data_IF_730888742142
#
_entry.id   IF_730888742142
#
_cell.length_a   1.000
_cell.length_b   1.000
_cell.length_c   1.000
_cell.angle_alpha   90.00
_cell.angle_beta   90.00
_cell.angle_gamma   90.00
#
_symmetry.space_group_name_H-M   'P 1'
#
loop_
_entity.id
_entity.type
_entity.pdbx_description
1 polymer ?
#
# COMPACT_ATOMS: atom_id res chain seq x y z
N UNK A 1 14.44 3.03 -32.53
CA UNK A 1 13.87 3.03 -33.10
C UNK A 1 13.73 3.35 -32.63
N UNK A 2 13.87 3.00 -32.35
CA UNK A 2 13.49 3.25 -32.01
C UNK A 2 12.48 3.19 -31.46
N UNK A 3 12.84 3.08 -30.65
CA UNK A 3 12.23 3.13 -30.40
C UNK A 3 12.53 3.26 -29.61
N UNK A 4 12.88 2.97 -29.81
CA UNK A 4 12.76 3.31 -29.13
C UNK A 4 12.62 3.21 -28.85
N UNK A 5 13.38 3.26 -28.93
CA UNK A 5 13.41 3.19 -29.64
C UNK A 5 13.36 3.48 -28.82
N UNK A 6 13.35 3.44 -28.54
CA UNK A 6 13.17 3.52 -28.44
C UNK A 6 12.83 3.12 -27.71
N UNK A 7 13.02 2.79 -27.46
CA UNK A 7 12.80 2.41 -27.29
C UNK A 7 12.98 2.43 -27.22
N UNK A 8 13.35 2.29 -27.51
CA UNK A 8 13.89 1.54 -26.46
C UNK A 8 14.64 2.14 -26.07
N UNK A 9 14.41 2.70 -26.58
CA UNK A 9 13.76 2.81 -26.05
C UNK A 9 13.89 3.00 -25.53
N UNK A 10 13.19 2.64 -25.54
CA UNK A 10 12.73 2.90 -25.41
C UNK A 10 12.67 2.02 -24.40
N UNK A 11 12.77 1.31 -24.75
CA UNK A 11 12.88 0.65 -23.46
C UNK A 11 13.67 0.12 -23.14
N UNK A 12 13.78 0.43 -22.89
CA UNK A 12 14.26 0.12 -22.44
C UNK A 12 14.05 0.92 -21.29
N UNK A 13 13.94 1.65 -21.64
CA UNK A 13 13.45 2.27 -20.82
C UNK A 13 13.39 2.09 -20.02
N UNK A 14 12.55 1.64 -20.03
CA UNK A 14 11.50 1.56 -19.53
C UNK A 14 11.87 0.69 -18.64
N UNK A 15 12.25 -0.62 -18.21
CA UNK A 15 12.15 -1.40 -17.82
C UNK A 15 13.45 -0.81 -16.49
N UNK A 16 14.18 0.02 -16.79
CA UNK A 16 14.53 0.20 -16.24
C UNK A 16 13.89 0.78 -15.34
N UNK A 17 12.50 1.61 -15.64
CA UNK A 17 12.77 2.17 -15.03
C UNK A 17 12.62 1.68 -13.60
N UNK A 18 12.13 1.04 -13.69
CA UNK A 18 12.40 0.52 -12.34
C UNK A 18 13.56 -0.14 -12.07
N UNK A 19 14.38 0.55 -12.34
CA UNK A 19 15.29 0.36 -12.28
C UNK A 19 15.73 0.34 -10.89
N UNK A 20 14.99 -0.88 -10.35
CA UNK A 20 15.43 -1.11 -9.07
C UNK A 20 16.50 -1.38 -8.34
N UNK A 21 16.64 -0.42 -7.39
CA UNK A 21 18.05 -0.64 -6.89
C UNK A 21 18.30 -1.43 -6.14
N UNK A 22 19.35 -2.24 -7.01
CA UNK A 22 19.31 -4.25 -6.30
C UNK A 22 19.97 -4.02 -5.14
N UNK A 23 19.92 -3.03 -4.34
CA UNK A 23 20.36 -3.10 -3.16
C UNK A 23 19.73 -3.55 -2.13
N UNK A 24 18.18 -3.32 -2.84
CA UNK A 24 16.81 -3.04 -2.29
C UNK A 24 16.67 -4.55 -1.92
N UNK A 25 16.07 -5.00 -1.13
CA UNK A 25 14.89 -5.85 -1.53
C UNK A 25 13.82 -6.05 -2.43
N UNK A 26 13.61 -6.83 -2.87
CA UNK A 26 12.62 -6.63 -4.12
C UNK A 26 11.42 -7.19 -3.75
N UNK A 27 10.53 -6.15 -3.06
CA UNK A 27 9.68 -6.71 -2.69
C UNK A 27 8.49 -6.00 -3.71
N UNK A 28 7.55 -6.42 -4.36
CA UNK A 28 6.39 -6.06 -4.88
C UNK A 28 5.37 -6.18 -4.27
N UNK A 29 4.55 -5.28 -4.19
CA UNK A 29 3.26 -5.57 -3.58
C UNK A 29 1.88 -5.17 -4.03
N UNK A 30 1.03 -5.52 -4.16
CA UNK A 30 -0.34 -5.19 -5.14
C UNK A 30 -1.33 -4.72 -4.55
N UNK A 31 -1.69 -3.54 -4.57
CA UNK A 31 -3.64 -3.44 -3.86
C UNK A 31 -3.97 -4.46 -4.21
N UNK A 32 -4.86 -5.27 -3.53
CA UNK A 32 -6.60 -6.36 -3.64
C UNK A 32 -7.26 -6.08 -2.79
N UNK A 33 -7.57 -5.22 -2.06
CA UNK A 33 -8.95 -4.45 -1.57
C UNK A 33 -8.28 -3.01 -1.32
N UNK A 34 -9.69 -2.28 -1.29
CA UNK A 34 -9.71 -0.97 -1.33
C UNK A 34 -11.10 -0.55 -1.05
N UNK A 35 -11.03 -0.56 0.37
CA UNK A 35 -12.46 -0.19 0.94
C UNK A 35 -12.85 1.69 1.51
N UNK A 36 -14.02 2.55 1.21
CA UNK A 36 -13.83 3.45 1.85
C UNK A 36 -14.80 3.17 2.82
N UNK A 37 -14.42 3.83 3.94
CA UNK A 37 -15.24 4.09 5.23
C UNK A 37 -15.02 2.63 6.20
N UNK A 38 -14.30 2.03 5.81
CA UNK A 38 -14.42 0.92 6.69
C UNK A 38 -12.72 0.82 7.44
N UNK A 39 -12.88 0.21 8.91
CA UNK A 39 -11.69 0.03 9.29
C UNK A 39 -11.64 -1.44 9.78
N UNK A 40 -10.36 -2.12 9.85
CA UNK A 40 -10.14 -2.78 10.61
C UNK A 40 -9.99 -2.61 11.57
N UNK A 41 -10.22 -3.49 13.01
CA UNK A 41 -10.34 -3.11 14.42
C UNK A 41 -9.03 -4.28 14.56
N UNK A 42 -8.12 -4.19 15.79
CA UNK A 42 -7.87 -5.31 16.85
C UNK A 42 -6.53 -5.98 16.02
N UNK A 43 -5.62 -5.40 14.67
CA UNK A 43 -4.76 -5.61 13.90
C UNK A 43 -3.82 -4.93 14.25
N UNK A 44 -3.73 -3.84 14.47
CA UNK A 44 -2.83 -2.46 14.03
C UNK A 44 -1.77 -3.05 15.17
N UNK A 45 -0.17 -2.75 14.81
CA UNK A 45 0.62 -2.97 15.35
C UNK A 45 1.61 -1.64 15.25
N UNK A 46 1.14 -0.89 14.68
CA UNK A 46 1.82 0.53 14.66
C UNK A 46 0.92 2.07 13.75
N UNK A 47 1.17 2.54 15.05
CA UNK A 47 0.37 3.78 14.17
C UNK A 47 0.94 5.32 14.20
N UNK A 48 1.31 6.14 13.32
CA UNK A 48 1.63 7.00 13.27
C UNK A 48 1.21 7.89 12.24
N UNK A 49 1.76 9.74 12.12
CA UNK A 49 1.16 10.19 11.19
C UNK A 49 1.70 10.01 9.65
N UNK A 50 0.98 10.58 8.54
CA UNK A 50 1.90 9.98 7.54
C UNK A 50 0.76 11.38 6.60
N UNK A 51 2.00 11.55 5.48
CA UNK A 51 1.51 13.28 5.15
C UNK A 51 0.24 12.79 3.90
N UNK A 52 -0.28 11.10 3.20
CA UNK A 52 -0.54 10.99 2.64
C UNK A 52 -0.98 9.20 2.32
N UNK A 53 -1.98 8.86 1.77
CA UNK A 53 -2.26 7.87 1.51
C UNK A 53 -1.02 6.53 1.42
N UNK A 54 -0.73 7.44 0.14
CA UNK A 54 0.72 6.66 -0.27
C UNK A 54 1.05 6.51 -0.02
N UNK A 55 2.11 7.17 1.06
CA UNK A 55 2.82 7.26 1.85
C UNK A 55 2.79 6.34 3.44
N UNK A 56 1.40 6.01 3.33
CA UNK A 56 1.25 5.46 4.15
C UNK A 56 1.00 3.75 3.51
N UNK A 57 1.23 3.54 2.77
CA UNK A 57 1.21 2.07 1.77
C UNK A 57 2.62 1.83 1.50
N UNK A 58 3.59 2.83 1.41
CA UNK A 58 4.66 2.39 1.14
C UNK A 58 5.65 2.35 2.51
N UNK A 59 5.04 2.87 3.96
CA UNK A 59 5.50 2.19 5.31
C UNK A 59 5.00 0.61 5.06
N UNK A 60 3.84 0.24 4.73
CA UNK A 60 3.54 -0.83 4.99
C UNK A 60 4.06 -1.71 3.95
N UNK A 61 4.37 -1.33 2.94
CA UNK A 61 5.16 -2.00 1.71
C UNK A 61 6.33 -2.54 2.37
N UNK A 62 7.51 -1.77 3.16
CA UNK A 62 8.28 -1.48 3.79
C UNK A 62 8.59 -2.14 4.98
N UNK A 63 6.96 -3.08 5.58
CA UNK A 63 7.38 -3.45 6.55
C UNK A 63 7.01 -4.98 6.52
N UNK A 64 7.35 -6.35 6.98
CA UNK A 64 7.06 -7.49 6.39
C UNK A 64 6.27 -8.08 7.28
N UNK A 65 5.78 -7.23 8.93
CA UNK A 65 4.67 -7.55 9.11
C UNK A 65 3.67 -6.91 8.77
N UNK A 66 3.54 -6.18 7.88
CA UNK A 66 2.04 -5.18 7.22
C UNK A 66 1.86 -6.04 6.46
N UNK A 67 -0.16 -6.11 6.63
CA UNK A 67 -0.46 -6.87 5.28
C UNK A 67 -1.95 -5.86 4.94
N UNK A 68 -2.28 -5.08 5.21
CA UNK A 68 -3.33 -4.21 5.41
C UNK A 68 -2.99 -2.33 6.28
N UNK A 69 -4.08 -1.28 5.55
CA UNK A 69 -3.43 -0.47 6.19
C UNK A 69 -4.71 0.51 6.24
N UNK A 70 -5.08 0.81 7.61
CA UNK A 70 -6.09 1.82 7.82
C UNK A 70 -5.63 3.39 7.70
N UNK A 71 -6.44 4.41 7.01
CA UNK A 71 -5.92 5.32 6.86
C UNK A 71 -6.73 6.37 6.99
N UNK A 72 -6.68 7.13 7.87
CA UNK A 72 -7.40 8.80 7.83
C UNK A 72 -6.92 10.10 7.51
N UNK A 73 -7.50 10.88 6.78
CA UNK A 73 -6.75 11.90 6.70
C UNK A 73 -7.17 13.02 7.48
N UNK A 74 -6.62 14.36 8.38
CA UNK A 74 -7.23 14.79 8.94
C UNK A 74 -7.73 16.21 8.22
N UNK A 75 -8.75 16.85 8.75
CA UNK A 75 -9.57 17.71 7.79
C UNK A 75 -8.42 18.65 7.13
N UNK A 76 -7.11 19.16 7.68
CA UNK A 76 -6.43 20.07 6.90
C UNK A 76 -6.32 19.69 5.40
N UNK A 77 -6.49 18.22 5.28
CA UNK A 77 -6.14 17.37 4.37
C UNK A 77 -4.62 17.23 3.94
N UNK A 78 -3.50 18.03 5.09
CA UNK A 78 -1.73 18.28 4.80
C UNK A 78 -1.68 16.49 5.46
N UNK A 79 -2.11 15.75 5.92
CA UNK A 79 -1.32 14.77 6.90
C UNK A 79 -2.70 14.16 7.29
N UNK A 80 -2.21 12.51 7.71
CA UNK A 80 -3.51 12.08 8.52
C UNK A 80 -2.98 10.72 9.36
N UNK A 81 -3.51 9.73 10.10
CA UNK A 81 -3.60 8.75 10.74
C UNK A 81 -3.24 7.47 9.86
N UNK A 82 -2.09 6.84 10.10
CA UNK A 82 -1.90 5.76 9.22
C UNK A 82 -1.54 4.69 10.45
N UNK A 83 -2.60 3.51 10.44
CA UNK A 83 -2.02 2.41 11.11
C UNK A 83 -1.79 1.13 10.11
N UNK A 84 -0.85 0.23 10.53
CA UNK A 84 -0.34 -0.47 10.04
C UNK A 84 -1.26 -1.79 10.60
N UNK A 85 -1.40 -2.89 9.53
CA UNK A 85 -2.27 -3.93 10.65
C UNK A 85 -1.54 -5.16 10.17
N UNK A 86 -1.20 -6.14 11.18
CA UNK A 86 -0.59 -7.52 10.72
C UNK A 86 -1.52 -8.49 10.07
N UNK A 87 -2.32 -7.89 9.69
CA UNK A 87 -3.29 -9.08 8.77
C UNK A 87 -4.19 -8.21 7.77
N UNK A 88 -4.92 -9.20 6.66
CA UNK A 88 -5.98 -8.57 5.92
C UNK A 88 -6.98 -9.16 6.59
N UNK A 89 -8.02 -9.02 5.53
CA UNK A 89 -9.16 -9.83 5.36
C UNK A 89 -9.83 -10.43 4.29
N UNK A 90 -10.53 -11.40 4.51
CA UNK A 90 -11.47 -12.38 3.53
C UNK A 90 -12.50 -11.46 3.24
N UNK A 91 -12.51 -10.51 2.37
CA UNK A 91 -13.86 -9.57 1.75
C UNK A 91 -14.44 -10.28 0.74
N UNK A 92 -15.77 -10.57 0.76
CA UNK A 92 -16.83 -10.02 2.22
C UNK A 92 -17.10 -11.36 3.36
N UNK A 93 -16.09 -12.20 3.29
CA UNK A 93 -16.21 -13.18 4.23
C UNK A 93 -16.02 -12.73 5.93
N UNK A 94 -15.24 -11.64 6.16
CA UNK A 94 -14.54 -11.09 7.27
C UNK A 94 -15.69 -9.65 6.82
N UNK A 95 -16.32 -9.57 6.51
CA UNK A 95 -16.92 -8.17 7.00
C UNK A 95 -17.58 -7.99 8.15
N UNK A 96 -17.83 -8.74 9.21
CA UNK A 96 -18.10 -8.13 11.05
C UNK A 96 -16.44 -7.56 11.33
N UNK A 97 -15.43 -7.95 10.60
CA UNK A 97 -14.00 -7.37 11.39
C UNK A 97 -13.87 -6.29 11.11
N UNK A 98 -14.85 -5.70 10.08
CA UNK A 98 -14.74 -4.13 9.42
C UNK A 98 -15.74 -3.51 10.22
N UNK A 99 -15.44 -2.00 10.84
CA UNK A 99 -15.85 -1.49 11.47
C UNK A 99 -16.47 0.01 10.38
N UNK A 100 -17.74 0.51 10.27
CA UNK A 100 -17.95 1.63 9.41
C UNK A 100 -17.57 2.76 10.10
N UNK A 101 -16.27 3.52 9.56
CA UNK A 101 -15.71 4.60 10.30
C UNK A 101 -15.87 5.49 9.07
N UNK A 102 -16.33 6.81 8.99
CA UNK A 102 -16.39 8.20 8.38
C UNK A 102 -14.77 8.36 7.88
N UNK A 103 -14.60 8.76 6.84
CA UNK A 103 -12.91 9.13 6.09
C UNK A 103 -12.08 8.05 5.96
N UNK A 104 -12.37 6.85 6.15
CA UNK A 104 -10.97 5.83 7.03
C UNK A 104 -11.07 5.27 5.78
N UNK A 105 -10.16 4.85 5.03
CA UNK A 105 -9.82 3.98 3.55
C UNK A 105 -8.44 3.17 4.07
N UNK A 106 -9.65 1.91 3.85
CA UNK A 106 -8.98 0.22 4.45
C UNK A 106 -7.87 0.30 3.16
N UNK A 107 -6.63 -0.47 2.98
CA UNK A 107 -6.05 -1.26 2.12
C UNK A 107 -4.93 -2.28 2.19
N UNK A 108 -5.55 -2.92 1.29
CA UNK A 108 -4.85 -4.43 1.63
C UNK A 108 -4.00 -4.94 0.44
N UNK A 109 -2.72 -5.19 0.92
CA UNK A 109 -1.50 -5.26 -0.06
C UNK A 109 -1.25 -7.14 -0.01
N UNK A 110 -1.25 -7.61 -1.38
CA UNK A 110 -0.76 -8.72 -1.63
C UNK A 110 0.90 -9.24 -1.93
N UNK A 111 1.50 -9.43 -0.74
CA UNK A 111 2.90 -9.51 -1.73
C UNK A 111 3.29 -10.14 -2.42
N UNK A 112 4.52 -9.42 -3.35
CA UNK A 112 4.77 -10.62 -4.11
C UNK A 112 6.05 -10.92 -4.51
N UNK A 113 6.77 -11.46 -3.86
CA UNK A 113 8.14 -11.97 -4.00
C UNK A 113 9.08 -12.04 -4.78
N UNK A 114 9.75 -11.47 -5.14
CA UNK A 114 10.62 -11.58 -6.69
C UNK A 114 11.97 -11.76 -6.74
N UNK A 115 12.30 -13.23 -7.09
CA UNK A 115 13.72 -13.82 -6.93
C UNK A 115 14.41 -14.39 -8.25
#
# INVERSE_FOLDING_TARGET
MRQCFLILLCKSLVKQLFAVDSSQSVFFSQVVLNLQNRRLHDHKFKTFSSPSLITCGLHCNRNPRCASTNFKAIDTGEKGVCELNSRGVAWPADEKDMEHEEGVIFTQYQRLDVY
#
